data_IF_334220676031
#
_entry.id   IF_334220676031
#
_cell.length_a   1.000
_cell.length_b   1.000
_cell.length_c   1.000
_cell.angle_alpha   90.00
_cell.angle_beta   90.00
_cell.angle_gamma   90.00
#
_symmetry.space_group_name_H-M   'P 1'
#
loop_
_entity.id
_entity.type
_entity.pdbx_description
1 polymer ?
#
# COMPACT_ATOMS: atom_id res chain seq x y z
N UNK A 1 -13.41 -31.77 51.98
CA UNK A 1 -12.39 -32.32 52.98
C UNK A 1 -11.12 -31.08 52.63
N UNK A 2 -11.25 -30.68 53.89
CA UNK A 2 -10.04 -30.00 54.40
C UNK A 2 -8.86 -29.09 53.44
N UNK A 3 -8.41 -27.68 53.81
CA UNK A 3 -8.48 -26.90 54.76
C UNK A 3 -7.14 -25.75 54.29
N UNK A 4 -7.54 -24.74 53.78
CA UNK A 4 -7.10 -23.53 55.07
C UNK A 4 -5.62 -24.00 55.61
N UNK A 5 -4.58 -22.68 55.10
CA UNK A 5 -4.53 -21.49 55.78
C UNK A 5 -3.46 -20.75 55.72
N UNK A 6 -3.32 -19.37 55.39
CA UNK A 6 -2.95 -18.22 56.34
C UNK A 6 -1.11 -17.71 56.33
N UNK A 7 -0.36 -16.80 56.28
CA UNK A 7 -0.89 -16.14 56.57
C UNK A 7 0.94 -14.72 56.15
N UNK A 8 0.95 -13.68 56.10
CA UNK A 8 1.12 -12.69 56.64
C UNK A 8 1.75 -12.67 57.59
N UNK A 9 3.20 -11.99 57.44
CA UNK A 9 3.81 -10.59 58.31
C UNK A 9 4.64 -9.61 58.26
N UNK A 10 3.59 -8.19 58.11
CA UNK A 10 4.75 -7.13 58.24
C UNK A 10 5.99 -7.15 59.30
N UNK A 11 6.97 -6.32 58.45
CA UNK A 11 7.87 -5.56 59.59
C UNK A 11 8.06 -4.27 59.14
N UNK A 12 7.96 -3.02 59.56
CA UNK A 12 8.33 -1.80 59.30
C UNK A 12 9.22 -1.67 60.50
N UNK A 13 10.28 -0.90 59.94
CA UNK A 13 11.47 0.20 60.94
C UNK A 13 12.76 0.75 60.59
N UNK A 14 13.24 1.44 60.48
CA UNK A 14 13.12 3.24 60.99
C UNK A 14 14.09 4.08 60.42
N UNK A 15 14.01 5.34 60.01
CA UNK A 15 14.99 6.30 60.05
C UNK A 15 15.98 6.50 60.83
N UNK A 16 16.96 7.13 60.56
CA UNK A 16 18.24 7.85 61.20
C UNK A 16 18.53 8.47 60.00
N UNK A 17 18.19 10.16 60.50
CA UNK A 17 18.77 11.22 59.64
C UNK A 17 20.36 11.28 60.49
N UNK A 18 21.05 11.74 59.20
CA UNK A 18 22.75 12.32 59.23
C UNK A 18 22.55 13.66 59.22
N UNK A 19 23.05 14.49 59.31
CA UNK A 19 23.45 16.06 59.48
C UNK A 19 24.81 15.51 58.65
N UNK A 20 25.45 16.13 57.92
CA UNK A 20 26.53 16.30 57.57
C UNK A 20 26.93 17.44 56.63
N UNK A 21 27.89 18.26 57.06
CA UNK A 21 28.21 20.14 56.25
C UNK A 21 28.62 19.93 55.32
N UNK A 22 28.30 20.96 54.22
CA UNK A 22 29.05 21.16 52.99
C UNK A 22 30.59 21.65 53.70
N UNK A 23 31.26 21.11 52.50
CA UNK A 23 32.23 22.30 52.41
C UNK A 23 32.10 22.60 50.68
N UNK A 24 32.29 23.46 50.54
CA UNK A 24 32.61 24.72 49.30
C UNK A 24 33.50 24.63 48.06
N UNK A 25 33.32 24.46 47.12
CA UNK A 25 34.39 24.93 46.16
C UNK A 25 34.82 23.83 45.11
N UNK A 26 34.62 23.48 43.76
CA UNK A 26 35.11 22.88 42.88
C UNK A 26 34.57 23.36 41.89
N UNK A 27 34.61 23.73 41.00
CA UNK A 27 34.21 24.36 39.63
C UNK A 27 34.02 22.68 38.54
N UNK A 28 33.02 22.30 38.31
CA UNK A 28 33.16 21.31 37.24
C UNK A 28 33.50 21.99 35.94
N UNK A 29 34.09 20.93 34.98
CA UNK A 29 34.94 21.48 33.73
C UNK A 29 33.50 21.69 33.03
N UNK A 30 33.28 22.84 32.24
CA UNK A 30 32.75 23.22 31.40
C UNK A 30 32.71 22.07 30.01
N UNK A 31 31.79 20.95 29.88
CA UNK A 31 31.85 19.90 28.85
C UNK A 31 31.74 20.57 27.79
N UNK A 32 32.39 21.17 26.96
CA UNK A 32 32.21 21.63 25.46
C UNK A 32 31.13 20.78 24.93
N UNK A 33 30.16 21.54 24.43
CA UNK A 33 29.06 20.60 23.58
C UNK A 33 29.60 20.53 21.97
N UNK A 34 29.65 19.51 22.25
CA UNK A 34 30.64 18.87 20.84
C UNK A 34 29.06 18.39 19.53
N UNK A 35 28.14 19.16 19.66
CA UNK A 35 26.88 18.63 18.89
C UNK A 35 26.35 19.91 18.08
N UNK A 36 27.45 20.44 17.24
CA UNK A 36 27.09 21.77 16.81
C UNK A 36 28.34 21.84 15.03
N UNK A 37 28.60 20.86 15.00
CA UNK A 37 28.99 20.38 13.76
C UNK A 37 28.76 19.60 12.93
N UNK A 38 27.74 19.59 11.70
CA UNK A 38 27.81 18.13 10.50
C UNK A 38 25.96 18.17 10.45
N UNK A 39 24.93 19.20 11.07
CA UNK A 39 23.59 19.28 10.77
C UNK A 39 23.62 19.59 8.82
N UNK A 40 23.72 20.81 8.63
CA UNK A 40 23.77 20.85 7.04
C UNK A 40 24.21 19.83 6.20
N UNK A 41 24.90 19.27 6.32
CA UNK A 41 25.65 18.01 5.32
C UNK A 41 24.67 16.77 4.97
N UNK A 42 24.12 16.34 7.14
CA UNK A 42 23.54 15.09 6.40
C UNK A 42 21.99 15.50 5.94
N UNK A 43 21.70 17.07 6.43
CA UNK A 43 19.97 16.93 5.96
C UNK A 43 20.36 17.38 4.56
N UNK A 44 21.14 17.90 3.72
CA UNK A 44 21.16 18.20 2.44
C UNK A 44 21.47 16.72 1.69
N UNK A 45 22.18 15.81 2.03
CA UNK A 45 22.45 14.03 1.96
C UNK A 45 21.16 13.14 1.66
N UNK A 46 20.10 13.72 2.60
CA UNK A 46 18.74 12.88 3.61
C UNK A 46 17.79 13.41 2.45
N UNK A 47 17.76 14.54 1.81
CA UNK A 47 16.96 15.43 0.81
C UNK A 47 17.18 14.83 -0.21
N UNK A 48 18.07 14.41 -0.41
CA UNK A 48 18.95 14.49 -2.26
C UNK A 48 18.47 12.82 -2.27
N UNK A 49 18.25 11.61 -1.23
CA UNK A 49 18.39 10.51 -0.69
C UNK A 49 16.63 10.23 -1.33
N UNK A 50 15.58 11.55 -0.94
CA UNK A 50 14.23 11.48 -0.61
C UNK A 50 13.92 11.30 -1.79
N UNK A 51 14.54 12.74 -2.51
CA UNK A 51 13.96 12.79 -3.66
C UNK A 51 14.80 11.99 -5.20
N UNK A 52 15.58 10.69 -4.36
CA UNK A 52 15.95 9.97 -5.34
C UNK A 52 15.11 8.71 -5.33
N UNK A 53 14.54 8.75 -3.94
CA UNK A 53 13.38 7.63 -3.89
C UNK A 53 11.98 7.69 -4.30
N UNK A 54 11.57 9.00 -4.63
CA UNK A 54 10.60 9.45 -5.00
C UNK A 54 10.70 9.64 -6.30
N UNK A 55 11.57 10.00 -6.82
CA UNK A 55 11.69 9.66 -8.37
C UNK A 55 12.00 8.28 -9.05
N UNK A 56 12.49 7.47 -8.51
CA UNK A 56 12.38 6.07 -8.63
C UNK A 56 10.99 5.89 -8.51
N UNK A 57 10.22 5.74 -7.55
CA UNK A 57 9.29 5.29 -7.00
C UNK A 57 8.06 5.93 -8.79
N UNK A 58 7.80 7.23 -8.82
CA UNK A 58 7.21 7.63 -10.13
C UNK A 58 7.32 6.87 -11.20
N UNK A 59 8.93 7.02 -11.04
CA UNK A 59 8.54 5.94 -12.66
C UNK A 59 8.23 4.55 -13.04
N UNK A 60 8.26 4.09 -11.51
CA UNK A 60 7.66 2.34 -11.46
C UNK A 60 6.14 2.88 -12.03
N UNK A 61 5.51 3.92 -10.93
CA UNK A 61 4.11 4.39 -11.14
C UNK A 61 3.79 4.50 -12.78
N UNK A 62 4.40 5.26 -13.24
CA UNK A 62 4.07 5.09 -15.02
C UNK A 62 4.51 3.85 -16.07
N UNK A 63 5.51 3.55 -14.99
CA UNK A 63 5.33 1.71 -15.60
C UNK A 63 3.89 0.98 -15.31
N UNK A 64 3.42 0.90 -14.20
CA UNK A 64 2.29 0.46 -13.77
C UNK A 64 0.73 1.37 -14.48
N UNK A 65 0.70 2.64 -14.37
CA UNK A 65 0.07 3.60 -15.09
C UNK A 65 0.11 4.05 -16.12
N UNK A 66 -0.63 4.31 -17.01
CA UNK A 66 -0.86 5.24 -18.14
C UNK A 66 -0.87 6.37 -17.97
N UNK A 67 -0.14 7.72 -18.60
CA UNK A 67 -0.52 8.73 -18.70
C UNK A 67 -1.82 9.59 -19.11
N UNK A 68 -2.77 8.71 -19.90
CA UNK A 68 -3.58 8.96 -20.04
C UNK A 68 -5.03 8.18 -19.70
N UNK A 69 -6.29 8.58 -19.61
CA UNK A 69 -7.52 7.59 -19.08
C UNK A 69 -7.73 6.62 -20.05
N UNK A 70 -8.24 5.27 -19.35
CA UNK A 70 -8.08 4.31 -20.15
C UNK A 70 -9.15 3.41 -19.79
N UNK A 71 -8.99 1.81 -20.18
CA UNK A 71 -10.01 0.96 -19.20
C UNK A 71 -9.10 0.11 -19.46
N UNK A 72 -9.60 -1.45 -19.06
CA UNK A 72 -9.12 -2.22 -18.42
C UNK A 72 -9.89 -3.39 -17.99
N UNK A 73 -10.12 -5.12 -18.28
CA UNK A 73 -10.80 -6.17 -17.60
C UNK A 73 -9.25 -6.46 -16.63
N UNK A 74 -9.61 -6.86 -15.10
CA UNK A 74 -9.23 -7.42 -14.25
C UNK A 74 -9.67 -8.57 -13.62
N UNK A 75 -9.24 -9.73 -13.98
CA UNK A 75 -9.75 -11.14 -13.37
C UNK A 75 -8.73 -11.39 -12.09
N UNK A 76 -9.36 -11.50 -10.96
CA UNK A 76 -9.12 -11.75 -9.70
C UNK A 76 -9.21 -13.33 -9.58
N UNK A 77 -8.78 -14.35 -9.48
CA UNK A 77 -9.08 -15.76 -8.71
C UNK A 77 -8.78 -15.88 -6.89
N UNK A 78 -9.26 -16.38 -6.64
CA UNK A 78 -8.73 -16.78 -5.31
C UNK A 78 -8.24 -18.35 -5.34
N UNK A 79 -6.96 -18.60 -4.63
CA UNK A 79 -6.47 -19.77 -4.77
C UNK A 79 -6.39 -20.43 -2.92
N UNK A 80 -6.59 -21.46 -2.42
CA UNK A 80 -6.43 -22.21 -1.48
C UNK A 80 -6.05 -23.42 -1.29
N UNK A 81 -4.48 -23.86 -1.22
CA UNK A 81 -3.82 -24.85 -0.80
C UNK A 81 -4.08 -25.50 -2.47
N UNK A 82 -4.15 -24.85 -3.54
CA UNK A 82 -3.32 -24.91 -4.67
C UNK A 82 -5.31 -25.17 -5.37
N UNK A 83 -6.38 -24.96 -4.81
CA UNK A 83 -7.83 -25.36 -5.24
C UNK A 83 -7.90 -23.47 -5.77
N UNK A 84 -8.48 -23.41 -6.77
CA UNK A 84 -9.80 -22.27 -7.06
C UNK A 84 -10.81 -22.53 -6.13
N UNK A 85 -11.16 -21.11 -5.17
CA UNK A 85 -12.12 -21.24 -3.92
C UNK A 85 -12.87 -19.83 -4.96
N UNK A 86 -13.00 -18.90 -5.12
CA UNK A 86 -13.53 -17.67 -5.71
C UNK A 86 -12.40 -17.19 -6.49
N UNK A 87 -13.78 -16.39 -7.62
CA UNK A 87 -13.59 -15.28 -9.08
C UNK A 87 -14.09 -14.28 -8.72
N UNK A 88 -13.57 -13.32 -9.48
CA UNK A 88 -13.84 -11.85 -9.61
C UNK A 88 -13.35 -11.27 -10.98
N UNK A 89 -14.62 -11.08 -12.03
CA UNK A 89 -13.92 -10.04 -13.19
C UNK A 89 -14.81 -8.68 -12.96
N UNK A 90 -13.93 -7.67 -13.28
CA UNK A 90 -14.04 -6.14 -12.99
C UNK A 90 -13.80 -5.91 -14.26
N UNK A 91 -14.44 -4.41 -14.69
CA UNK A 91 -14.58 -3.54 -15.94
C UNK A 91 -14.02 -2.21 -14.78
N UNK A 92 -12.24 -2.18 -15.30
CA UNK A 92 -12.03 -0.88 -14.67
C UNK A 92 -11.85 0.45 -16.03
N UNK A 93 -12.13 1.61 -15.23
CA UNK A 93 -12.30 2.75 -15.69
C UNK A 93 -11.99 3.73 -15.33
N UNK A 94 -10.48 4.29 -15.73
CA UNK A 94 -9.41 4.89 -14.73
C UNK A 94 -9.18 6.28 -15.91
N UNK A 95 -9.29 7.25 -15.26
CA UNK A 95 -9.25 8.90 -15.51
C UNK A 95 -8.53 9.46 -14.88
N UNK A 96 -7.27 9.53 -15.90
CA UNK A 96 -5.91 10.73 -15.62
C UNK A 96 -6.20 12.02 -15.26
N UNK A 97 -5.81 12.68 -14.14
CA UNK A 97 -5.65 13.92 -14.21
C UNK A 97 -4.90 15.05 -15.21
N UNK A 98 -6.18 15.79 -15.14
CA UNK A 98 -5.12 16.60 -16.96
C UNK A 98 -3.83 17.16 -15.66
N UNK A 99 -3.52 17.66 -14.83
CA UNK A 99 -2.65 18.51 -14.09
C UNK A 99 -1.92 17.56 -13.08
N UNK A 100 -1.89 16.27 -13.75
CA UNK A 100 -0.73 15.29 -12.83
C UNK A 100 -1.24 14.76 -11.42
N UNK A 101 -2.73 15.08 -11.08
CA UNK A 101 -2.75 14.53 -10.09
C UNK A 101 -3.44 12.88 -10.03
N UNK A 102 -3.81 12.70 -8.68
CA UNK A 102 -4.30 11.12 -8.97
C UNK A 102 -5.73 10.64 -9.57
N UNK A 103 -5.45 9.66 -9.71
CA UNK A 103 -6.48 9.32 -10.76
C UNK A 103 -7.84 8.94 -10.14
N UNK A 104 -8.51 8.83 -10.79
CA UNK A 104 -10.26 8.83 -10.42
C UNK A 104 -10.43 7.60 -11.19
N UNK A 105 -11.76 6.20 -10.67
CA UNK A 105 -11.80 5.21 -11.07
C UNK A 105 -13.51 5.01 -10.66
N UNK A 106 -13.55 4.75 -11.83
CA UNK A 106 -15.18 3.84 -12.02
C UNK A 106 -15.00 2.04 -12.58
N UNK A 107 -15.23 1.33 -10.87
CA UNK A 107 -14.72 0.03 -11.43
C UNK A 107 -16.05 -0.67 -11.37
N UNK A 108 -16.58 -1.23 -12.29
CA UNK A 108 -18.15 -2.34 -12.74
C UNK A 108 -17.25 -3.62 -12.31
N UNK A 109 -18.25 -4.57 -11.64
CA UNK A 109 -18.31 -6.73 -11.29
C UNK A 109 -19.01 -6.34 -12.56
N UNK A 110 -18.35 -7.63 -13.27
CA UNK A 110 -18.89 -8.34 -14.04
C UNK A 110 -19.30 -9.67 -14.37
N UNK A 111 -18.66 -10.54 -13.54
CA UNK A 111 -18.55 -11.90 -12.82
C UNK A 111 -18.24 -11.62 -11.71
N UNK A 112 -18.97 -12.71 -10.67
CA UNK A 112 -20.25 -13.96 -10.78
C UNK A 112 -21.27 -12.69 -11.08
N UNK A 113 -22.26 -13.54 -11.41
CA UNK A 113 -23.71 -12.87 -12.17
C UNK A 113 -24.33 -12.56 -10.58
N UNK A 114 -23.81 -12.97 -9.04
CA UNK A 114 -24.67 -12.42 -7.82
C UNK A 114 -24.21 -11.04 -7.32
N UNK A 115 -22.76 -10.91 -8.60
CA UNK A 115 -22.09 -9.43 -8.03
C UNK A 115 -22.53 -8.61 -9.58
N UNK A 116 -22.49 -9.37 -10.73
CA UNK A 116 -22.99 -8.59 -11.51
C UNK A 116 -23.47 -7.06 -11.58
N UNK A 117 -22.86 -5.73 -12.30
CA UNK A 117 -23.36 -4.29 -12.45
C UNK A 117 -23.21 -3.60 -11.06
N UNK A 118 -22.75 -4.23 -9.87
CA UNK A 118 -22.52 -3.64 -8.96
C UNK A 118 -21.08 -2.39 -9.49
N UNK A 119 -20.91 -1.43 -8.92
CA UNK A 119 -19.83 -0.12 -8.79
C UNK A 119 -19.22 -0.05 -8.11
N UNK A 120 -17.96 0.25 -8.09
CA UNK A 120 -17.23 1.03 -6.99
C UNK A 120 -16.49 2.35 -7.80
N UNK A 121 -16.70 3.50 -6.75
CA UNK A 121 -16.39 4.68 -7.03
C UNK A 121 -14.68 5.24 -6.29
N UNK A 122 -13.61 5.39 -6.92
CA UNK A 122 -12.63 6.45 -6.51
C UNK A 122 -12.74 7.61 -6.83
N UNK A 123 -12.74 8.69 -5.74
CA UNK A 123 -12.98 9.82 -6.54
C UNK A 123 -12.21 10.61 -5.03
N UNK A 124 -10.91 11.61 -5.51
CA UNK A 124 -9.94 11.57 -3.94
C UNK A 124 -9.95 10.81 -2.90
N UNK A 125 -10.01 11.40 -1.99
CA UNK A 125 -9.69 10.60 -0.94
C UNK A 125 -11.35 8.94 -1.15
N UNK A 126 -12.49 9.42 -1.24
CA UNK A 126 -13.09 8.47 -1.21
C UNK A 126 -13.69 7.52 -2.07
N UNK A 127 -14.13 6.16 -1.75
CA UNK A 127 -14.19 5.28 -1.96
C UNK A 127 -15.61 4.57 -1.87
N UNK A 128 -16.70 4.84 -3.16
CA UNK A 128 -17.82 4.42 -3.11
C UNK A 128 -18.33 3.12 -3.47
N UNK A 129 -19.57 2.01 -3.02
CA UNK A 129 -19.42 1.16 -3.49
C UNK A 129 -21.36 1.40 -4.05
N UNK A 130 -21.35 0.77 -4.75
CA UNK A 130 -23.03 1.09 -4.75
C UNK A 130 -23.51 -0.34 -5.88
N UNK A 131 -24.70 -0.82 -4.99
CA UNK A 131 -25.27 -1.95 -5.43
C UNK A 131 -26.93 -1.77 -5.84
N UNK A 132 -26.95 -1.84 -6.99
CA UNK A 132 -28.25 -1.51 -7.97
C UNK A 132 -29.27 -2.47 -7.27
N UNK A 133 -29.43 -3.49 -6.46
CA UNK A 133 -30.33 -4.04 -5.77
C UNK A 133 -30.72 -3.29 -4.83
N UNK A 134 -30.54 -3.23 -3.88
CA UNK A 134 -30.77 -1.96 -3.04
C UNK A 134 -30.76 -0.56 -3.39
N UNK A 135 -30.12 -0.11 -4.40
CA UNK A 135 -30.28 1.38 -4.85
C UNK A 135 -29.30 2.06 -4.08
N UNK A 136 -28.17 1.25 -2.86
CA UNK A 136 -27.56 2.25 -1.79
C UNK A 136 -26.28 2.55 -2.26
N UNK A 137 -26.34 3.59 -2.33
CA UNK A 137 -24.72 4.06 -2.38
C UNK A 137 -23.69 4.02 -1.06
N UNK A 138 -22.87 2.99 -0.49
CA UNK A 138 -22.34 3.47 0.63
C UNK A 138 -20.58 3.66 0.68
N UNK A 139 -20.17 4.32 1.77
CA UNK A 139 -18.60 4.62 1.63
C UNK A 139 -18.11 3.25 2.35
N UNK A 140 -16.77 2.61 1.95
CA UNK A 140 -16.32 1.63 2.28
C UNK A 140 -14.84 1.89 2.15
N UNK A 141 -14.18 1.30 2.96
CA UNK A 141 -13.00 1.72 3.11
C UNK A 141 -11.84 0.79 1.83
N UNK A 142 -10.75 1.73 1.50
CA UNK A 142 -10.04 0.57 0.64
C UNK A 142 -9.40 -0.17 0.94
N UNK A 143 -8.79 -0.64 2.55
CA UNK A 143 -8.56 -1.46 3.22
C UNK A 143 -9.48 -2.93 3.50
N UNK A 144 -10.74 -2.92 2.77
CA UNK A 144 -11.41 -3.55 3.37
C UNK A 144 -11.05 -4.76 1.99
N UNK A 145 -11.13 -6.44 2.78
CA UNK A 145 -11.04 -7.29 1.64
C UNK A 145 -12.52 -7.06 0.44
N UNK A 146 -11.50 -7.21 -1.06
CA UNK A 146 -12.57 -7.24 -2.03
C UNK A 146 -12.92 -9.02 -2.46
N UNK A 147 -11.75 -9.73 -2.60
CA UNK A 147 -11.36 -10.86 -2.99
C UNK A 147 -10.45 -11.69 -2.76
N UNK A 148 -10.29 -12.83 -1.56
CA UNK A 148 -9.19 -13.30 -0.99
C UNK A 148 -8.11 -12.61 -0.81
N UNK A 149 -6.74 -12.20 -1.07
CA UNK A 149 -5.84 -11.32 -0.37
C UNK A 149 -5.88 -9.84 -1.14
N UNK A 150 -6.76 -9.83 -2.46
CA UNK A 150 -6.79 -8.51 -2.70
C UNK A 150 -7.63 -7.65 -1.79
N UNK A 151 -7.37 -6.28 -1.62
CA UNK A 151 -8.18 -5.39 -0.86
C UNK A 151 -9.04 -4.26 -2.20
N UNK A 152 -10.09 -3.48 -1.57
CA UNK A 152 -10.52 -2.57 -2.47
C UNK A 152 -9.92 -1.87 -3.03
N UNK A 153 -8.70 -1.54 -2.80
CA UNK A 153 -7.54 -0.11 -2.97
C UNK A 153 -6.88 -0.98 -3.96
N UNK A 154 -6.40 -2.44 -4.35
CA UNK A 154 -5.75 -3.27 -4.94
C UNK A 154 -5.98 -3.08 -6.51
N UNK A 155 -7.33 -2.83 -6.88
CA UNK A 155 -8.27 -2.90 -7.89
C UNK A 155 -8.53 -1.35 -8.39
N UNK A 156 -7.77 -0.30 -8.06
CA UNK A 156 -8.25 0.98 -8.18
C UNK A 156 -6.40 1.27 -8.78
N UNK A 157 -6.87 2.20 -10.19
CA UNK A 157 -4.87 2.68 -10.38
C UNK A 157 -4.83 3.89 -9.53
N UNK A 158 -3.87 3.84 -9.08
CA UNK A 158 -3.72 5.05 -8.20
C UNK A 158 -2.28 5.17 -8.55
N UNK A 159 -1.19 6.49 -8.29
CA UNK A 159 0.26 6.77 -8.43
C UNK A 159 0.54 6.81 -6.87
N UNK A 160 1.41 5.02 -6.21
CA UNK A 160 1.85 5.47 -5.14
C UNK A 160 3.04 6.69 -4.58
N UNK A 161 3.69 6.99 -5.99
CA UNK A 161 4.27 8.81 -5.52
C UNK A 161 3.56 9.50 -5.08
N UNK A 162 2.10 9.62 -4.91
CA UNK A 162 0.91 10.90 -4.35
C UNK A 162 0.73 10.53 -3.00
N UNK A 163 0.46 9.04 -2.87
CA UNK A 163 0.23 8.43 -1.45
C UNK A 163 0.69 8.08 -0.66
N UNK A 164 2.18 7.90 -0.68
CA UNK A 164 3.48 7.59 -0.04
C UNK A 164 4.50 8.53 -0.40
N UNK A 165 5.55 8.39 0.95
CA UNK A 165 6.57 9.25 1.24
C UNK A 165 7.68 7.96 0.99
N UNK A 166 8.38 8.04 -0.13
CA UNK A 166 9.69 7.24 -0.04
C UNK A 166 10.76 7.31 0.47
N UNK A 167 11.85 5.97 1.07
CA UNK A 167 13.23 6.08 1.23
C UNK A 167 13.67 5.13 0.62
N UNK A 168 14.90 5.10 0.08
CA UNK A 168 16.03 4.46 -0.40
C UNK A 168 16.70 3.53 0.81
N UNK A 169 16.17 2.37 0.94
CA UNK A 169 16.68 1.79 1.65
C UNK A 169 18.11 0.79 1.40
N UNK A 170 18.35 0.15 0.65
CA UNK A 170 19.13 -0.29 -0.40
C UNK A 170 18.58 -0.86 -1.41
N UNK A 171 19.94 -1.36 -2.57
CA UNK A 171 20.02 -1.92 -3.58
C UNK A 171 19.80 -4.22 -2.59
N UNK A 172 19.28 -4.77 -3.54
CA UNK A 172 19.65 -6.19 -3.64
C UNK A 172 18.72 -6.74 -4.53
N UNK A 173 19.88 -8.32 -4.85
CA UNK A 173 19.20 -9.04 -5.47
C UNK A 173 18.08 -9.78 -5.00
N UNK A 174 17.15 -9.85 -6.09
CA UNK A 174 15.66 -10.55 -5.25
C UNK A 174 15.50 -11.48 -6.54
N UNK A 175 14.58 -12.26 -6.18
CA UNK A 175 13.65 -13.47 -7.05
C UNK A 175 12.76 -12.46 -7.60
N UNK A 176 12.07 -12.60 -9.01
CA UNK A 176 11.25 -11.93 -8.94
C UNK A 176 9.87 -13.20 -8.82
N UNK A 177 8.46 -12.84 -9.85
CA UNK A 177 7.75 -13.91 -9.79
C UNK A 177 7.63 -14.98 -10.78
N UNK A 178 9.16 -14.66 -11.22
CA UNK A 178 8.86 -16.26 -12.28
C UNK A 178 10.14 -16.36 -12.29
N UNK A 179 10.85 -16.50 -11.36
CA UNK A 179 12.08 -16.86 -10.12
C UNK A 179 13.54 -16.56 -11.01
N UNK A 180 13.57 -14.97 -11.77
CA UNK A 180 14.48 -14.79 -12.55
C UNK A 180 15.26 -13.76 -11.78
N UNK A 181 16.90 -13.58 -11.27
CA UNK A 181 17.61 -12.68 -10.35
C UNK A 181 17.00 -11.93 -10.72
N UNK A 182 16.60 -10.56 -10.44
CA UNK A 182 16.82 -8.71 -10.14
C UNK A 182 17.27 -7.99 -9.41
N UNK A 183 18.02 -7.59 -9.86
CA UNK A 183 19.12 -6.43 -9.12
C UNK A 183 17.79 -5.09 -8.74
N UNK A 184 17.51 -5.23 -7.67
CA UNK A 184 16.45 -3.62 -7.28
C UNK A 184 17.31 -3.07 -6.02
N UNK A 185 16.28 -1.76 -6.53
CA UNK A 185 16.24 -0.44 -5.63
C UNK A 185 14.77 -1.30 -4.55
N UNK A 186 15.50 -1.46 -3.17
CA UNK A 186 14.37 -1.44 -2.42
C UNK A 186 13.77 -0.24 -1.64
N UNK A 187 13.18 0.52 -1.63
CA UNK A 187 11.90 1.32 -1.23
C UNK A 187 11.27 1.16 0.25
N UNK A 188 11.27 1.93 1.19
CA UNK A 188 10.03 1.86 1.82
C UNK A 188 9.47 2.84 1.84
N UNK A 189 8.12 2.79 1.74
CA UNK A 189 6.94 3.54 1.46
C UNK A 189 6.22 3.76 2.95
N UNK A 190 6.07 5.25 2.91
CA UNK A 190 5.31 5.45 4.51
C UNK A 190 3.95 6.39 4.14
N UNK A 191 3.28 6.28 4.40
CA UNK A 191 1.38 6.56 4.00
C UNK A 191 1.82 8.10 4.15
N UNK A 192 1.05 8.91 3.62
CA UNK A 192 1.27 10.55 3.45
C UNK A 192 0.06 10.79 4.58
N UNK A 193 -1.21 10.11 4.47
CA UNK A 193 -2.51 10.21 5.13
C UNK A 193 -3.28 8.77 5.07
N UNK A 194 -4.24 9.04 6.17
CA UNK A 194 -4.71 7.50 6.46
C UNK A 194 -5.68 6.88 5.45
N UNK A 195 -6.01 7.62 4.35
CA UNK A 195 -7.27 7.54 3.64
C UNK A 195 -6.90 6.33 2.49
N UNK A 196 -4.91 6.12 2.56
CA UNK A 196 -4.64 4.78 1.84
C UNK A 196 -4.72 3.62 1.84
N UNK A 197 -4.11 2.87 1.51
CA UNK A 197 -4.92 1.24 2.06
C UNK A 197 -4.04 0.52 2.98
N UNK A 198 -2.72 1.00 2.53
CA UNK A 198 -1.54 0.69 3.31
C UNK A 198 -0.66 1.60 4.04
N UNK A 199 -0.55 1.06 5.47
CA UNK A 199 0.40 2.11 6.50
C UNK A 199 1.71 2.24 5.75
N UNK A 200 2.34 0.89 5.72
CA UNK A 200 3.96 0.79 5.15
C UNK A 200 4.42 0.17 3.86
N UNK A 201 4.67 -0.01 3.22
CA UNK A 201 5.18 -0.50 1.71
C UNK A 201 6.83 -0.82 1.65
N UNK A 202 7.42 -2.23 1.81
CA UNK A 202 8.65 -2.17 1.06
C UNK A 202 7.96 -2.24 -0.03
N UNK A 203 9.16 -2.09 -0.95
CA UNK A 203 8.81 -2.31 -2.71
C UNK A 203 10.18 -2.37 -3.04
N UNK A 204 10.08 -3.22 -4.15
CA UNK A 204 11.51 -3.83 -4.83
C UNK A 204 11.02 -3.02 -6.41
N UNK A 205 11.80 -2.51 -6.76
CA UNK A 205 11.68 -1.94 -8.55
C UNK A 205 13.27 -2.05 -8.99
N UNK A 206 12.69 -3.14 -9.99
CA UNK A 206 14.46 -3.43 -10.74
C UNK A 206 14.96 -2.38 -11.41
N UNK A 207 16.03 -1.82 -11.28
CA UNK A 207 17.44 -0.79 -11.15
C UNK A 207 17.49 -0.53 -12.93
N UNK A 208 17.28 -1.83 -13.84
CA UNK A 208 17.54 -1.47 -15.08
C UNK A 208 16.66 -1.23 -15.70
N UNK A 209 15.13 -0.88 -15.36
CA UNK A 209 14.24 -0.61 -16.48
C UNK A 209 12.81 0.07 -15.29
N UNK A 210 13.03 0.49 -14.11
CA UNK A 210 12.26 0.78 -12.98
C UNK A 210 10.31 -0.36 -13.23
N UNK A 211 10.61 -1.57 -13.54
CA UNK A 211 9.91 -2.50 -13.16
C UNK A 211 9.47 -2.88 -11.66
N UNK A 212 8.00 -2.66 -11.30
CA UNK A 212 7.57 -3.00 -10.20
C UNK A 212 8.05 -4.88 -10.08
N UNK A 213 8.69 -5.40 -9.06
CA UNK A 213 8.94 -6.24 -9.26
C UNK A 213 8.46 -7.34 -7.98
N UNK A 214 8.43 -6.59 -6.58
CA UNK A 214 8.34 -7.45 -5.71
C UNK A 214 7.44 -6.24 -4.74
N UNK A 215 6.37 -6.12 -3.82
CA UNK A 215 6.35 -5.69 -2.48
C UNK A 215 5.52 -6.59 -1.28
N UNK A 216 5.94 -5.62 -0.21
CA UNK A 216 5.68 -6.48 1.01
C UNK A 216 4.48 -5.35 1.55
N UNK A 217 3.43 -5.88 2.08
CA UNK A 217 2.41 -4.44 2.51
C UNK A 217 2.19 -4.95 4.22
N UNK A 218 2.27 -3.87 4.99
CA UNK A 218 2.10 -3.82 6.57
C UNK A 218 1.15 -2.90 6.49
N UNK A 219 0.60 -3.73 7.83
CA UNK A 219 -0.63 -2.70 8.90
C UNK A 219 0.19 -1.67 9.45
N UNK A 220 -0.54 -0.59 10.53
CA UNK A 220 0.06 0.59 11.10
C UNK A 220 0.60 -0.24 11.84
N UNK A 221 0.79 -1.44 12.83
CA UNK A 221 1.33 -2.13 13.81
C UNK A 221 2.78 -2.95 13.25
N UNK A 222 2.69 -2.63 11.99
CA UNK A 222 4.29 -3.37 11.50
C UNK A 222 4.01 -4.37 11.03
N UNK A 223 2.48 -5.83 10.98
CA UNK A 223 2.24 -6.90 10.58
C UNK A 223 2.51 -7.02 9.30
N UNK A 224 3.06 -8.12 8.97
CA UNK A 224 3.24 -8.31 7.35
C UNK A 224 1.42 -9.03 7.02
N UNK A 225 0.63 -7.85 6.33
CA UNK A 225 -0.37 -8.32 5.71
C UNK A 225 -0.02 -9.62 4.30
N UNK A 226 0.09 -8.89 3.39
CA UNK A 226 0.63 -9.63 2.13
C UNK A 226 2.00 -9.27 1.53
N UNK A 227 2.38 -10.01 0.49
CA UNK A 227 3.11 -10.31 -0.19
C UNK A 227 2.81 -10.03 -1.62
N UNK A 228 3.48 -9.12 -2.57
CA UNK A 228 2.75 -9.21 -4.41
C UNK A 228 4.14 -9.15 -4.79
N UNK A 229 3.95 -10.05 -6.27
CA UNK A 229 4.63 -10.03 -7.21
C UNK A 229 4.02 -9.63 -8.79
N UNK A 230 5.00 -8.90 -9.29
CA UNK A 230 4.59 -8.08 -10.52
C UNK A 230 4.72 -9.12 -11.72
N UNK A 231 4.34 -9.42 -12.93
CA UNK A 231 5.08 -10.12 -13.94
C UNK A 231 4.26 -10.25 -14.56
N UNK A 232 4.83 -11.26 -15.81
CA UNK A 232 4.21 -10.91 -17.42
C UNK A 232 3.86 -9.64 -18.07
N UNK A 233 5.52 -9.39 -18.24
CA UNK A 233 5.30 -8.23 -18.35
C UNK A 233 5.06 -8.16 -20.29
N UNK A 234 4.11 -7.03 -20.33
CA UNK A 234 3.60 -7.25 -22.00
C UNK A 234 3.26 -5.74 -22.38
N UNK A 235 3.58 -5.31 -23.32
CA UNK A 235 3.63 -3.93 -24.27
C UNK A 235 1.81 -3.47 -24.40
N UNK A 236 1.07 -2.66 -23.80
CA UNK A 236 0.16 -2.46 -23.32
C UNK A 236 -0.06 -1.08 -23.55
N UNK A 237 -0.94 -0.37 -24.21
CA UNK A 237 -0.73 1.11 -24.30
C UNK A 237 0.20 2.07 -24.12
N UNK A 238 1.05 1.63 -25.31
CA UNK A 238 2.00 2.38 -25.52
C UNK A 238 3.36 2.24 -24.36
N UNK A 239 3.31 1.34 -23.55
CA UNK A 239 4.15 1.07 -22.96
C UNK A 239 4.39 -0.72 -22.16
N UNK A 240 5.29 -1.08 -21.51
CA UNK A 240 5.49 -2.36 -20.88
C UNK A 240 4.70 -2.17 -19.51
N UNK A 241 3.88 -3.31 -19.23
CA UNK A 241 3.05 -3.30 -17.79
C UNK A 241 3.36 -4.72 -17.95
N UNK A 242 3.19 -5.14 -16.08
CA UNK A 242 3.15 -6.44 -15.65
C UNK A 242 1.39 -6.68 -15.79
N UNK A 243 0.82 -7.59 -16.63
CA UNK A 243 0.17 -8.30 -16.90
C UNK A 243 -0.91 -9.55 -15.43
N UNK A 244 0.32 -9.41 -14.46
CA UNK A 244 -0.21 -10.64 -13.51
C UNK A 244 0.34 -9.65 -12.36
N UNK A 245 -0.55 -10.15 -11.02
CA UNK A 245 0.05 -9.86 -10.08
C UNK A 245 -0.44 -10.92 -9.22
N UNK A 246 0.66 -11.64 -8.53
CA UNK A 246 0.49 -12.75 -7.68
C UNK A 246 0.46 -11.93 -6.24
N UNK A 247 -0.77 -12.29 -4.91
CA UNK A 247 -1.04 -11.85 -4.22
C UNK A 247 -0.81 -12.93 -3.22
N UNK A 248 0.08 -13.41 -2.37
CA UNK A 248 0.55 -14.44 -0.82
C UNK A 248 0.07 -13.58 -0.01
N UNK A 249 -1.00 -14.31 0.87
CA UNK A 249 -0.92 -13.88 2.56
C UNK A 249 -0.01 -13.93 3.36
N UNK A 250 -0.02 -13.07 4.10
CA UNK A 250 1.19 -12.90 5.32
C UNK A 250 1.50 -13.69 5.77
N UNK A 251 0.28 -14.55 6.29
CA UNK A 251 0.49 -15.40 7.42
C UNK A 251 0.58 -16.82 6.74
N UNK A 252 -0.74 -17.23 5.80
CA UNK A 252 -0.47 -18.36 5.07
C UNK A 252 -0.17 -18.86 3.87
N UNK A 253 0.64 -18.80 3.71
CA UNK A 253 1.01 -19.02 2.24
C UNK A 253 0.10 -19.54 0.84
N UNK A 254 -0.39 -20.48 1.77
CA UNK A 254 -1.46 -21.21 0.84
C UNK A 254 -2.77 -20.59 0.48
N UNK A 255 -2.98 -19.38 0.90
CA UNK A 255 -3.45 -18.37 0.59
C UNK A 255 -3.54 -17.42 -0.46
N UNK A 256 -3.48 -17.63 -1.69
CA UNK A 256 -2.80 -16.44 -3.04
C UNK A 256 -4.23 -16.36 -3.61
N UNK A 257 -3.96 -15.01 -4.01
CA UNK A 257 -4.74 -14.58 -5.11
C UNK A 257 -3.69 -14.22 -6.29
N UNK A 258 -4.59 -14.03 -7.47
CA UNK A 258 -4.19 -13.81 -8.82
C UNK A 258 -4.85 -13.10 -9.40
N UNK A 259 -4.23 -11.62 -9.64
CA UNK A 259 -4.90 -10.44 -10.41
C UNK A 259 -4.44 -10.60 -12.20
N UNK A 260 -5.05 -10.84 -12.84
CA UNK A 260 -4.72 -10.87 -14.57
C UNK A 260 -5.46 -9.42 -15.39
N UNK A 261 -4.66 -9.08 -15.88
CA UNK A 261 -5.21 -7.57 -16.46
C UNK A 261 -4.94 -8.16 -18.49
N UNK A 262 -6.35 -7.93 -18.37
CA UNK A 262 -6.79 -7.77 -19.83
C UNK A 262 -7.47 -6.66 -20.78
N UNK A 263 -7.50 -6.82 -21.86
CA UNK A 263 -8.24 -5.67 -22.59
C UNK A 263 -8.35 -4.54 -22.47
N UNK A 264 -6.41 -4.00 -22.33
CA UNK A 264 -6.55 -2.49 -22.01
C UNK A 264 -6.84 -1.48 -23.40
N UNK A 265 -7.34 -0.69 -23.12
CA UNK A 265 -7.57 0.62 -24.05
C UNK A 265 -7.83 1.72 -23.91
N UNK A 266 -7.66 2.96 -24.44
CA UNK A 266 -7.34 4.25 -24.44
C UNK A 266 -9.42 4.34 -24.38
N UNK A 267 -9.72 5.04 -23.53
CA UNK A 267 -11.08 5.72 -22.77
C UNK A 267 -10.93 6.78 -22.39
N UNK A 268 -12.04 7.67 -23.16
CA UNK A 268 -12.43 9.07 -23.03
C UNK A 268 -13.75 8.35 -21.90
N UNK A 269 -13.07 8.55 -20.23
CA UNK A 269 -14.09 8.47 -19.01
C UNK A 269 -15.00 9.84 -18.65
N UNK A 270 -16.09 9.99 -18.93
CA UNK A 270 -16.77 10.96 -18.67
C UNK A 270 -16.58 11.59 -17.50
N UNK A 271 -16.65 13.25 -16.88
CA UNK A 271 -16.64 13.00 -15.80
C UNK A 271 -17.88 13.04 -14.85
N UNK A 272 -19.36 12.81 -15.51
CA UNK A 272 -20.32 12.77 -15.32
C UNK A 272 -20.12 10.82 -14.18
N UNK A 273 -19.53 9.96 -15.28
CA UNK A 273 -19.56 8.86 -14.37
C UNK A 273 -19.03 8.57 -12.96
N UNK A 274 -17.92 10.10 -13.00
CA UNK A 274 -16.98 10.21 -11.59
C UNK A 274 -18.16 10.46 -10.29
N UNK A 275 -19.04 10.74 -10.88
CA UNK A 275 -19.95 11.33 -9.65
C UNK A 275 -20.89 10.18 -8.78
N UNK A 276 -20.99 10.27 -7.59
CA UNK A 276 -21.90 9.42 -7.04
C UNK A 276 -23.03 9.51 -7.18
N UNK A 277 -23.59 10.26 -7.23
CA UNK A 277 -25.23 10.66 -7.97
C UNK A 277 -25.51 10.03 -9.65
N UNK A 278 -24.01 9.66 -10.61
CA UNK A 278 -24.52 9.27 -11.11
C UNK A 278 -24.57 7.78 -11.24
N UNK A 279 -23.74 6.63 -10.09
CA UNK A 279 -23.60 5.21 -9.99
C UNK A 279 -25.33 4.81 -10.39
N UNK A 280 -26.64 5.21 -9.95
CA UNK A 280 -27.68 4.72 -10.10
C UNK A 280 -27.94 4.77 -12.17
N UNK A 281 -27.53 5.85 -12.69
CA UNK A 281 -27.46 5.76 -13.58
C UNK A 281 -26.84 5.55 -14.86
N UNK A 282 -25.71 4.64 -14.46
CA UNK A 282 -24.24 3.97 -15.33
C UNK A 282 -25.04 3.11 -15.96
N UNK A 283 -24.40 3.26 -17.38
CA UNK A 283 -24.59 2.16 -18.51
C UNK A 283 -23.00 2.10 -18.98
N UNK A 284 -23.02 0.81 -19.07
CA UNK A 284 -21.69 -0.06 -19.17
C UNK A 284 -22.03 0.45 -20.74
N UNK A 285 -21.19 0.69 -22.20
CA UNK A 285 -21.51 0.89 -23.36
C UNK A 285 -21.14 -0.62 -24.23
#
# INVERSE_FOLDING_TARGET
MFKRSRAAMLSAAACLMVIGSRPAGAEAPVVADRRAVDRPYVDGLVDKATDEAQRILAASDAIRNPNRSFGLTTTLVEYHNGRETDSNTLQIYAKADAHGGQYRNLIRFVAPARDANKLMLKNGNDLWFYDPSSQASVRISPRQRLLGQAANGDVVTVNLAMDYKAALTGEEEVDDGEHVQRHCHRLALTAVSKDVTYDHIDMWIDASNNHPTKAKFYSESGQLLKTAYYRRYQHQLEGERPTETVIIDGLDRQWVTIMRYSDYAWRDVPDGWLQRDYLPHFKPE
#
